data_IF_017724543564
#
_entry.id   IF_017724543564
#
_cell.length_a   1.000
_cell.length_b   1.000
_cell.length_c   1.000
_cell.angle_alpha   90.00
_cell.angle_beta   90.00
_cell.angle_gamma   90.00
#
_symmetry.space_group_name_H-M   'P 1'
#
loop_
_entity.id
_entity.type
_entity.pdbx_description
1 polymer ?
#
# COMPACT_ATOMS: atom_id res chain seq x y z
N UNK A 1 14.94 -13.62 18.99
CA UNK A 1 14.45 -12.98 19.35
C UNK A 1 12.68 -13.03 18.75
N UNK A 2 11.73 -12.60 19.67
CA UNK A 2 10.25 -12.79 19.19
C UNK A 2 9.98 -11.92 17.59
N UNK A 3 9.13 -12.84 16.69
CA UNK A 3 8.74 -12.00 15.71
C UNK A 3 7.71 -10.75 15.94
N UNK A 4 6.96 -11.03 16.75
CA UNK A 4 5.91 -10.35 17.04
C UNK A 4 6.27 -9.86 18.55
N UNK A 5 6.40 -8.66 19.14
CA UNK A 5 6.45 -7.92 20.40
C UNK A 5 5.13 -7.33 21.21
N UNK A 6 4.38 -7.53 21.29
CA UNK A 6 3.21 -7.30 22.50
C UNK A 6 3.65 -6.31 23.71
N UNK A 7 4.38 -5.96 23.78
CA UNK A 7 5.20 -4.82 25.17
C UNK A 7 5.31 -3.71 24.46
N UNK A 8 4.92 -3.32 23.85
CA UNK A 8 4.34 -1.98 23.27
C UNK A 8 3.46 -1.60 22.05
N UNK A 9 2.63 -0.40 21.35
CA UNK A 9 2.06 -0.08 20.23
C UNK A 9 2.55 1.22 20.14
N UNK A 10 1.77 1.16 19.01
CA UNK A 10 1.51 3.16 18.53
C UNK A 10 0.18 3.33 18.57
N UNK A 11 0.06 4.35 18.71
CA UNK A 11 -1.58 4.66 19.06
C UNK A 11 -1.95 6.29 17.89
N UNK A 12 -2.88 5.88 17.01
CA UNK A 12 -2.96 7.49 16.20
C UNK A 12 -4.19 8.22 16.29
N UNK A 13 -4.19 9.64 16.61
CA UNK A 13 -5.81 10.11 16.41
C UNK A 13 -6.25 9.97 15.00
N UNK A 14 -7.27 9.94 15.27
CA UNK A 14 -8.32 10.31 14.14
C UNK A 14 -7.58 11.30 13.26
N UNK A 15 -7.56 12.45 13.69
CA UNK A 15 -7.04 13.70 12.42
C UNK A 15 -5.49 12.76 11.96
N UNK A 16 -4.71 12.16 12.58
CA UNK A 16 -3.64 11.74 11.40
C UNK A 16 -3.90 10.29 10.62
N UNK A 17 -4.68 9.89 11.50
CA UNK A 17 -5.25 8.71 10.45
C UNK A 17 -5.32 9.00 8.71
N UNK A 18 -7.05 9.94 9.09
CA UNK A 18 -7.30 11.16 8.00
C UNK A 18 -6.29 11.49 7.37
N UNK A 19 -5.14 12.05 8.12
CA UNK A 19 -4.12 12.97 7.09
C UNK A 19 -3.29 11.52 6.10
N UNK A 20 -2.71 10.87 6.90
CA UNK A 20 -2.71 9.34 6.10
C UNK A 20 -3.09 9.01 4.83
N UNK A 21 -4.50 8.36 5.78
CA UNK A 21 -5.32 8.29 4.18
C UNK A 21 -5.35 8.91 2.83
N UNK A 22 -5.40 10.87 3.25
CA UNK A 22 -5.38 11.41 2.19
C UNK A 22 -3.85 11.14 1.43
N UNK A 23 -3.02 11.01 1.98
CA UNK A 23 -1.49 11.12 1.52
C UNK A 23 -1.25 9.67 0.97
N UNK A 24 -1.73 8.47 1.48
CA UNK A 24 -1.70 7.59 0.46
C UNK A 24 -2.65 7.19 -0.72
N UNK A 25 -3.71 8.24 -0.77
CA UNK A 25 -4.66 8.04 -2.09
C UNK A 25 -3.56 9.07 -2.87
N UNK A 26 -3.20 10.32 -2.67
CA UNK A 26 -2.73 11.06 -3.13
C UNK A 26 -1.26 9.86 -3.82
N UNK A 27 -0.81 9.46 -3.39
CA UNK A 27 0.68 8.52 -3.85
C UNK A 27 0.35 7.47 -4.63
N UNK A 28 -1.02 6.76 -4.19
CA UNK A 28 -1.45 6.21 -5.19
C UNK A 28 -1.98 6.75 -6.82
N UNK A 29 -2.75 7.61 -6.54
CA UNK A 29 -2.42 8.80 -7.85
C UNK A 29 -1.51 9.11 -8.65
N UNK A 30 -0.86 9.44 -8.21
CA UNK A 30 0.69 9.89 -8.32
C UNK A 30 1.61 8.34 -9.45
N UNK A 31 1.89 7.48 -8.24
CA UNK A 31 2.35 5.72 -9.16
C UNK A 31 1.55 5.58 -10.10
N UNK A 32 0.25 5.88 -10.41
CA UNK A 32 -0.78 5.18 -11.88
C UNK A 32 -0.38 6.22 -12.67
N UNK A 33 -0.73 7.70 -12.20
CA UNK A 33 -0.15 8.51 -13.48
C UNK A 33 1.67 8.39 -13.73
N UNK A 34 2.66 8.11 -12.84
CA UNK A 34 3.59 7.67 -13.31
C UNK A 34 3.85 6.67 -14.23
N UNK A 35 3.32 5.46 -13.88
CA UNK A 35 2.76 4.55 -14.79
C UNK A 35 2.32 4.56 -15.89
N UNK A 36 1.52 5.09 -16.36
CA UNK A 36 0.48 5.75 -17.16
C UNK A 36 1.67 6.51 -18.47
N UNK A 37 2.36 7.69 -17.83
CA UNK A 37 3.31 8.41 -18.34
C UNK A 37 4.13 7.03 -18.91
N UNK A 38 5.05 6.07 -18.48
CA UNK A 38 6.12 5.30 -18.81
C UNK A 38 5.78 4.59 -19.85
N UNK A 39 4.19 4.26 -20.10
CA UNK A 39 3.51 2.95 -21.08
C UNK A 39 3.12 3.83 -22.55
N UNK A 40 2.95 5.41 -21.92
CA UNK A 40 2.49 6.45 -23.07
C UNK A 40 3.34 6.70 -24.07
N UNK A 41 4.61 7.25 -23.14
CA UNK A 41 5.59 7.93 -23.80
C UNK A 41 7.19 6.74 -24.14
N UNK A 42 6.49 5.12 -24.27
CA UNK A 42 7.42 3.99 -24.47
C UNK A 42 8.81 3.94 -23.55
N UNK A 43 8.36 4.54 -22.81
CA UNK A 43 9.95 4.75 -21.64
C UNK A 43 10.65 3.30 -21.01
N UNK A 44 10.17 2.19 -21.34
CA UNK A 44 9.92 1.21 -20.82
C UNK A 44 12.05 0.58 -20.22
N UNK A 45 12.67 0.86 -21.22
CA UNK A 45 14.09 0.95 -21.34
C UNK A 45 14.55 1.38 -20.14
N UNK A 46 13.92 3.08 -19.48
CA UNK A 46 14.51 3.72 -18.23
C UNK A 46 14.57 2.59 -16.91
N UNK A 47 13.12 1.42 -17.06
CA UNK A 47 13.16 0.70 -15.59
C UNK A 47 13.78 -1.06 -16.13
N UNK A 48 14.58 -0.64 -17.35
CA UNK A 48 15.56 -1.88 -17.27
C UNK A 48 14.51 -3.03 -18.79
N UNK A 49 13.61 -2.95 -18.88
CA UNK A 49 12.97 -3.33 -19.59
C UNK A 49 12.69 -3.12 -21.21
N UNK A 50 13.08 -4.34 -22.03
CA UNK A 50 13.60 -3.96 -23.36
C UNK A 50 13.13 -5.19 -24.16
N UNK A 51 12.77 -6.10 -23.88
CA UNK A 51 11.79 -7.16 -24.68
C UNK A 51 10.94 -6.88 -25.24
N UNK A 52 10.80 -6.68 -26.27
CA UNK A 52 9.64 -6.08 -27.21
C UNK A 52 8.38 -6.86 -26.69
N UNK A 53 8.42 -8.18 -26.55
CA UNK A 53 7.34 -9.10 -26.39
C UNK A 53 6.62 -8.78 -24.77
N UNK A 54 7.28 -8.39 -23.87
CA UNK A 54 7.45 -7.94 -22.29
C UNK A 54 6.99 -6.91 -22.37
N UNK A 55 6.92 -5.35 -23.34
CA UNK A 55 7.07 -4.07 -23.52
C UNK A 55 5.13 -4.59 -23.93
N UNK A 56 4.77 -5.15 -24.94
CA UNK A 56 3.61 -5.51 -25.67
C UNK A 56 2.76 -5.71 -24.59
N UNK A 57 2.80 -6.71 -23.53
CA UNK A 57 2.22 -7.19 -22.89
C UNK A 57 1.75 -6.28 -21.44
N UNK A 58 2.72 -5.73 -21.26
CA UNK A 58 2.71 -4.48 -19.97
C UNK A 58 1.82 -3.56 -20.49
N UNK A 59 1.89 -3.16 -21.89
CA UNK A 59 0.93 -2.03 -22.65
C UNK A 59 -0.46 -2.57 -22.88
N UNK A 60 -0.46 -3.69 -23.22
CA UNK A 60 -1.82 -4.37 -23.48
C UNK A 60 -2.96 -4.35 -21.79
N UNK A 61 -2.07 -4.99 -20.70
CA UNK A 61 -2.43 -5.02 -19.43
C UNK A 61 -3.00 -3.81 -18.84
N UNK A 62 -1.94 -2.46 -18.88
CA UNK A 62 -2.13 -1.22 -19.21
C UNK A 62 -3.72 -0.27 -19.80
N UNK A 63 -3.80 -1.05 -20.70
CA UNK A 63 -4.55 -0.77 -21.75
C UNK A 63 -6.10 -1.38 -20.83
N UNK A 64 -6.02 -2.41 -20.36
CA UNK A 64 -6.68 -3.53 -20.28
C UNK A 64 -7.40 -3.10 -18.47
N UNK A 65 -6.74 -2.16 -17.95
CA UNK A 65 -6.55 -2.29 -16.29
C UNK A 65 -8.13 -2.25 -15.71
N UNK A 66 -9.23 -1.16 -16.56
CA UNK A 66 -10.50 -1.39 -15.71
C UNK A 66 -10.85 -2.39 -16.20
N UNK A 67 -10.43 -3.80 -16.35
CA UNK A 67 -10.82 -5.11 -16.60
C UNK A 67 -9.93 -5.54 -15.50
N UNK A 68 -8.83 -5.43 -15.30
CA UNK A 68 -7.88 -6.14 -14.47
C UNK A 68 -7.39 -5.18 -13.36
N UNK A 69 -7.81 -5.08 -12.32
CA UNK A 69 -8.13 -4.33 -11.06
C UNK A 69 -6.73 -4.83 -10.31
N UNK A 70 -5.86 -3.81 -9.80
CA UNK A 70 -5.22 -4.38 -8.50
C UNK A 70 -5.93 -4.59 -7.44
N UNK A 71 -5.59 -5.52 -6.62
CA UNK A 71 -6.66 -6.33 -5.15
C UNK A 71 -6.02 -5.32 -4.49
N UNK A 72 -4.88 -5.13 -3.82
CA UNK A 72 -3.99 -4.69 -2.75
C UNK A 72 -2.24 -4.02 -2.81
N UNK A 73 -2.13 -3.51 -2.32
CA UNK A 73 -0.42 -2.96 -2.16
C UNK A 73 -0.25 -2.66 -0.89
N UNK A 74 1.37 -1.87 -0.59
CA UNK A 74 1.44 -1.41 0.52
C UNK A 74 2.43 -0.60 0.53
N UNK A 75 2.12 0.73 0.78
CA UNK A 75 3.45 2.17 0.98
C UNK A 75 3.79 1.49 2.24
N UNK A 76 5.28 1.96 2.07
CA UNK A 76 6.51 1.98 3.41
C UNK A 76 6.43 3.43 3.25
N UNK A 77 5.99 3.99 4.37
CA UNK A 77 5.83 5.28 4.56
C UNK A 77 7.13 5.91 5.83
N UNK A 78 7.68 7.13 6.02
CA UNK A 78 8.32 7.65 6.78
C UNK A 78 7.54 8.59 7.43
N UNK A 79 7.25 8.54 8.76
CA UNK A 79 6.24 9.72 9.16
C UNK A 79 6.64 9.31 10.80
N UNK A 80 6.94 10.69 11.58
CA UNK A 80 7.62 11.37 12.67
C UNK A 80 6.67 11.75 13.55
N UNK A 81 5.45 11.96 13.39
CA UNK A 81 3.82 12.81 13.86
C UNK A 81 3.86 14.31 13.24
N UNK A 82 4.98 14.98 12.42
CA UNK A 82 5.20 15.79 11.94
C UNK A 82 5.10 16.06 11.06
N UNK A 83 3.77 16.81 10.18
CA UNK A 83 3.48 17.31 8.75
C UNK A 83 3.25 16.15 7.97
N UNK A 84 3.39 16.20 6.55
CA UNK A 84 2.62 14.86 6.05
C UNK A 84 3.84 13.65 5.65
N UNK A 85 3.02 12.49 5.46
CA UNK A 85 4.07 10.88 5.47
C UNK A 85 5.10 11.26 4.26
N UNK A 86 5.46 10.60 4.26
CA UNK A 86 7.09 10.38 3.21
C UNK A 86 7.10 8.90 2.61
N UNK A 87 6.67 9.25 1.36
CA UNK A 87 6.67 7.51 0.21
C UNK A 87 8.82 6.97 0.53
N UNK A 88 8.57 5.71 0.77
CA UNK A 88 10.00 5.09 0.87
C UNK A 88 9.78 4.22 -0.58
N UNK A 89 8.92 3.63 -0.29
CA UNK A 89 8.57 2.47 -1.35
C UNK A 89 7.26 2.28 -1.42
N UNK A 90 6.51 1.88 -2.48
CA UNK A 90 4.96 1.38 -2.74
C UNK A 90 5.56 -0.37 -3.41
N UNK A 91 4.88 -1.09 -2.54
CA UNK A 91 4.76 -2.43 -3.00
C UNK A 91 3.74 -3.01 -3.81
N UNK A 92 3.25 -2.66 -4.81
CA UNK A 92 2.31 -2.80 -6.06
C UNK A 92 2.38 -4.27 -6.49
N UNK A 93 3.06 -4.72 -6.06
CA UNK A 93 3.09 -6.62 -7.14
C UNK A 93 2.99 -7.58 -5.48
N UNK A 94 4.17 -7.97 -5.23
CA UNK A 94 3.82 -8.70 -3.84
C UNK A 94 4.11 -8.57 -2.50
N UNK A 95 2.77 -6.90 -2.20
CA UNK A 95 2.66 -6.89 -0.69
C UNK A 95 3.05 -7.92 0.07
N UNK A 96 4.33 -8.00 1.14
CA UNK A 96 3.66 -8.74 2.67
C UNK A 96 2.87 -8.02 3.72
N UNK A 97 3.01 -8.76 4.48
CA UNK A 97 2.20 -8.67 5.81
C UNK A 97 0.54 -8.72 5.70
N UNK A 98 -0.26 -9.02 4.80
CA UNK A 98 -1.24 -8.98 5.15
C UNK A 98 -2.05 -9.58 5.96
N UNK A 99 -1.45 -10.88 6.44
CA UNK A 99 -2.18 -11.42 7.40
C UNK A 99 -2.10 -11.04 8.81
N UNK A 100 -0.82 -10.57 8.82
CA UNK A 100 -0.45 -9.89 10.10
C UNK A 100 -1.06 -8.81 10.04
N UNK A 101 -1.39 -8.03 9.68
CA UNK A 101 -2.00 -7.04 9.42
C UNK A 101 -3.79 -6.95 10.06
N UNK A 102 -4.33 -8.07 9.52
CA UNK A 102 -5.20 -8.17 9.01
C UNK A 102 -6.21 -9.10 10.24
N UNK A 103 -5.55 -9.92 10.60
CA UNK A 103 -6.22 -10.95 12.07
C UNK A 103 -5.83 -11.13 13.02
N UNK A 104 -4.07 -11.32 13.30
CA UNK A 104 -2.87 -10.99 14.91
C UNK A 104 -3.09 -9.64 15.78
N UNK A 105 -2.99 -8.58 14.99
CA UNK A 105 -3.34 -7.18 15.08
C UNK A 105 -4.85 -7.07 15.56
N UNK A 106 -5.59 -7.63 14.89
CA UNK A 106 -7.27 -6.98 15.52
C UNK A 106 -7.30 -7.70 16.81
N UNK A 107 -7.25 -9.42 16.80
CA UNK A 107 -7.52 -10.44 17.75
C UNK A 107 -6.40 -9.60 19.13
N UNK A 108 -5.25 -9.14 19.22
CA UNK A 108 -4.24 -8.22 19.72
C UNK A 108 -5.24 -7.59 20.74
N UNK A 109 -5.28 -6.22 19.58
CA UNK A 109 -5.97 -5.52 20.08
C UNK A 109 -7.22 -5.86 20.91
N UNK A 110 -8.05 -6.49 20.12
CA UNK A 110 -9.58 -6.61 21.09
C UNK A 110 -9.20 -7.34 22.17
N UNK A 111 -8.38 -8.22 22.12
CA UNK A 111 -7.98 -8.57 24.04
C UNK A 111 -7.52 -8.37 24.95
N UNK A 112 -6.86 -6.75 24.68
CA UNK A 112 -5.74 -5.68 25.22
C UNK A 112 -6.66 -4.98 25.51
N UNK A 113 -7.58 -4.15 24.71
CA UNK A 113 -7.86 -2.55 24.79
C UNK A 113 -9.72 -3.17 24.15
N UNK A 114 -10.41 -3.74 24.78
CA UNK A 114 -11.45 -3.51 24.73
C UNK A 114 -12.68 -2.08 24.58
N UNK A 115 -13.12 -2.34 23.09
CA UNK A 115 -14.12 -1.21 22.47
C UNK A 115 -12.26 -0.12 21.56
N UNK A 116 -11.39 -0.54 22.21
CA UNK A 116 -10.77 0.09 20.65
C UNK A 116 -10.97 0.13 19.03
N UNK A 117 -10.40 0.50 18.30
CA UNK A 117 -10.47 0.82 17.01
C UNK A 117 -9.07 0.28 16.36
N UNK A 118 -9.28 -1.06 15.12
CA UNK A 118 -8.23 -0.47 14.28
C UNK A 118 -8.63 0.52 13.40
N UNK A 119 -7.34 1.08 12.86
CA UNK A 119 -7.62 1.79 11.78
C UNK A 119 -7.63 1.53 10.05
N UNK A 120 -7.08 0.17 9.85
CA UNK A 120 -7.74 -0.50 9.05
C UNK A 120 -8.41 -1.24 8.66
N UNK A 121 -9.31 -1.65 7.85
CA UNK A 121 -10.54 -2.39 7.48
C UNK A 121 -9.81 -3.83 6.64
N UNK A 122 -8.48 -3.96 6.83
CA UNK A 122 -8.60 -5.73 5.31
C UNK A 122 -9.06 -6.37 5.68
N UNK A 123 -9.47 -6.81 7.11
CA UNK A 123 -10.58 -8.31 6.96
C UNK A 123 -11.63 -7.92 6.12
N UNK A 124 -12.40 -7.05 6.63
CA UNK A 124 -13.85 -6.90 6.01
C UNK A 124 -13.76 -6.37 4.65
N UNK A 125 -12.41 -5.79 3.99
CA UNK A 125 -12.10 -5.71 2.72
C UNK A 125 -12.21 -6.99 2.03
N UNK A 126 -11.59 -8.03 2.26
CA UNK A 126 -10.53 -9.24 1.54
C UNK A 126 -10.42 -10.19 2.11
N UNK A 127 -11.09 -10.51 3.59
CA UNK A 127 -11.55 -11.98 3.82
C UNK A 127 -12.58 -11.97 3.74
#
# INVERSE_FOLDING_TARGET
RPYWDESAYYEFTLPEVEALEDVVEELHSMCLAAAAHIVERGRFAELGITDPRLIDLISESWRRRAEQPSLYGRFDLRYDGTGPARMLEYNADTPTSLVEAASPQWFWMEERFPGADQWNSLHERLV
#
